data_IF_606150601409
#
_entry.id   IF_606150601409
#
_cell.length_a   1.000
_cell.length_b   1.000
_cell.length_c   1.000
_cell.angle_alpha   90.00
_cell.angle_beta   90.00
_cell.angle_gamma   90.00
#
_symmetry.space_group_name_H-M   'P 1'
#
loop_
_entity.id
_entity.type
_entity.pdbx_description
1 polymer ?
#
# COMPACT_ATOMS: atom_id res chain seq x y z
N UNK A 1 -6.18 2.98 17.45
CA UNK A 1 -5.90 3.57 16.12
C UNK A 1 -5.34 5.11 16.79
N UNK A 2 -5.81 5.52 18.01
CA UNK A 2 -5.68 7.27 18.61
C UNK A 2 -4.05 7.06 19.07
N UNK A 3 -3.46 6.15 19.25
CA UNK A 3 -2.24 5.68 19.48
C UNK A 3 -1.02 5.67 18.64
N UNK A 4 -1.86 4.99 17.78
CA UNK A 4 -0.93 4.73 16.31
C UNK A 4 -0.85 5.75 15.90
N UNK A 5 -1.74 6.89 15.55
CA UNK A 5 -2.01 8.44 14.96
C UNK A 5 -0.64 9.16 15.46
N UNK A 6 -0.10 9.02 16.79
CA UNK A 6 0.83 10.09 17.35
C UNK A 6 1.89 9.11 17.04
N UNK A 7 2.04 7.75 17.04
CA UNK A 7 3.33 7.09 17.30
C UNK A 7 4.22 7.04 15.29
N UNK A 8 3.22 7.32 14.52
CA UNK A 8 3.75 7.18 12.99
C UNK A 8 4.09 8.71 12.86
N UNK A 9 4.13 10.09 13.41
CA UNK A 9 4.68 11.08 13.46
C UNK A 9 5.97 10.98 13.32
N UNK A 10 6.62 11.56 12.38
CA UNK A 10 8.45 11.47 12.26
C UNK A 10 9.26 10.06 11.83
N UNK A 11 8.04 8.53 11.84
CA UNK A 11 8.44 7.74 10.90
C UNK A 11 8.45 7.57 9.03
N UNK A 12 9.21 7.02 8.99
CA UNK A 12 9.25 7.15 7.41
C UNK A 12 8.10 6.68 6.85
N UNK A 13 7.47 7.17 5.88
CA UNK A 13 6.07 6.49 4.96
C UNK A 13 6.26 5.76 4.04
N UNK A 14 5.28 5.06 3.68
CA UNK A 14 5.06 4.04 2.90
C UNK A 14 5.28 4.87 1.05
N UNK A 15 5.95 4.35 0.26
CA UNK A 15 6.31 4.42 -0.90
C UNK A 15 5.41 5.21 -1.58
N UNK A 16 4.29 4.77 -1.41
CA UNK A 16 3.24 5.17 -2.17
C UNK A 16 2.66 6.43 -1.71
N UNK A 17 2.60 7.09 -0.74
CA UNK A 17 1.96 7.76 0.29
C UNK A 17 3.36 8.67 -0.18
N UNK A 18 4.65 8.49 0.14
CA UNK A 18 5.23 10.09 -0.45
C UNK A 18 5.21 10.15 -1.59
N UNK A 19 4.99 9.67 -2.99
CA UNK A 19 4.48 9.62 -4.49
C UNK A 19 3.09 10.94 -4.13
N UNK A 20 2.36 10.20 -3.35
CA UNK A 20 0.57 11.06 -3.35
C UNK A 20 1.07 12.15 -3.07
N UNK A 21 1.28 12.36 -1.78
CA UNK A 21 2.12 13.83 -1.45
C UNK A 21 2.77 14.71 -2.60
N UNK A 22 3.73 13.93 -2.63
CA UNK A 22 4.65 14.69 -4.08
C UNK A 22 4.38 15.42 -5.46
N UNK A 23 3.29 14.50 -5.63
CA UNK A 23 2.92 14.25 -7.02
C UNK A 23 1.35 15.23 -7.14
N UNK A 24 0.91 15.83 -6.16
CA UNK A 24 -0.33 16.55 -6.14
C UNK A 24 -1.44 15.58 -5.88
N UNK A 25 -1.29 14.20 -5.38
CA UNK A 25 -2.65 13.25 -5.57
C UNK A 25 -2.88 13.19 -7.48
N UNK A 26 -1.99 13.01 -8.10
CA UNK A 26 -2.46 12.89 -9.24
C UNK A 26 -2.84 11.16 -9.50
N UNK A 27 -4.06 11.02 -10.08
CA UNK A 27 -4.72 9.37 -9.81
C UNK A 27 -3.21 8.57 -10.65
N UNK A 28 -3.19 8.63 -11.82
CA UNK A 28 -2.51 8.20 -12.50
C UNK A 28 -0.88 7.78 -12.05
N UNK A 29 -0.45 8.25 -11.69
CA UNK A 29 1.00 8.19 -11.14
C UNK A 29 1.05 7.62 -9.85
N UNK A 30 -0.20 7.54 -9.00
CA UNK A 30 -0.25 6.84 -7.93
C UNK A 30 -1.25 5.21 -7.85
N UNK A 31 -1.63 5.18 -8.84
CA UNK A 31 -2.24 3.89 -9.63
C UNK A 31 -0.99 3.11 -10.30
N UNK A 32 0.12 3.70 -11.18
CA UNK A 32 0.91 3.52 -11.85
C UNK A 32 2.23 2.87 -10.23
N UNK A 33 2.24 3.57 -9.32
CA UNK A 33 3.64 3.77 -7.81
C UNK A 33 3.02 2.88 -7.27
N UNK A 34 1.73 2.31 -7.44
CA UNK A 34 0.98 1.35 -6.33
C UNK A 34 1.02 0.12 -7.08
N UNK A 35 1.26 -0.49 -8.39
CA UNK A 35 1.36 -1.27 -9.19
C UNK A 35 3.12 -1.74 -8.96
N UNK A 36 3.94 -0.89 -9.52
CA UNK A 36 4.92 -1.14 -9.02
C UNK A 36 5.53 -1.46 -7.70
N UNK A 37 5.12 -0.79 -6.87
CA UNK A 37 5.09 -1.01 -4.96
C UNK A 37 5.02 -2.53 -4.79
N UNK A 38 4.34 -3.48 -5.57
CA UNK A 38 3.82 -5.09 -5.11
C UNK A 38 5.31 -5.68 -4.92
N UNK A 39 5.56 -6.37 -4.26
CA UNK A 39 6.77 -7.48 -3.48
C UNK A 39 7.75 -6.55 -3.88
N UNK A 40 7.61 -4.95 -3.45
CA UNK A 40 9.11 -4.42 -3.84
C UNK A 40 9.30 -3.13 -2.55
N UNK A 41 10.64 -3.28 -2.26
CA UNK A 41 10.78 -2.03 -1.45
C UNK A 41 10.93 -1.01 -1.84
N UNK A 42 10.23 0.19 -0.97
CA UNK A 42 9.72 0.88 -1.12
C UNK A 42 10.84 2.37 -1.80
N UNK A 43 12.40 1.97 -1.55
CA UNK A 43 12.88 2.97 -1.89
C UNK A 43 13.34 2.36 -3.29
N UNK A 44 13.18 1.46 -3.83
CA UNK A 44 13.11 0.83 -5.12
C UNK A 44 12.11 1.27 -5.71
N UNK A 45 10.84 1.55 -5.33
CA UNK A 45 9.25 1.52 -5.66
C UNK A 45 9.75 3.32 -6.33
N UNK A 46 9.97 4.10 -4.63
CA UNK A 46 10.03 5.22 -4.89
C UNK A 46 11.03 5.88 -6.43
N UNK A 47 12.52 5.77 -6.31
CA UNK A 47 13.39 5.85 -7.58
C UNK A 47 12.64 5.71 -9.07
N UNK A 48 12.39 4.09 -9.07
CA UNK A 48 11.69 3.89 -10.25
C UNK A 48 10.52 4.45 -10.75
N UNK A 49 9.09 5.04 -9.66
CA UNK A 49 8.55 5.72 -10.36
C UNK A 49 8.64 7.33 -10.80
N UNK A 50 9.52 7.93 -9.58
CA UNK A 50 10.67 8.93 -10.03
C UNK A 50 10.90 8.99 -11.54
N UNK A 51 12.10 7.85 -11.84
CA UNK A 51 12.17 8.05 -13.46
C UNK A 51 11.42 7.92 -14.60
N UNK A 52 10.19 6.94 -14.08
CA UNK A 52 9.60 6.52 -14.94
C UNK A 52 8.50 8.32 -15.45
N UNK A 53 7.99 8.78 -14.39
CA UNK A 53 7.41 10.07 -14.26
C UNK A 53 7.93 11.14 -14.55
N UNK A 54 9.40 11.24 -14.62
CA UNK A 54 10.56 12.17 -14.95
C UNK A 54 10.40 12.12 -16.60
N UNK A 55 9.87 10.99 -17.18
CA UNK A 55 9.89 10.45 -18.87
C UNK A 55 8.70 11.14 -19.51
N UNK A 56 7.17 10.21 -18.57
CA UNK A 56 6.14 10.09 -19.41
C UNK A 56 5.27 10.14 -18.00
N UNK A 57 4.62 10.97 -17.78
CA UNK A 57 3.30 11.70 -16.74
C UNK A 57 1.99 11.42 -17.07
N UNK A 58 2.05 11.26 -17.92
CA UNK A 58 0.26 10.98 -18.32
C UNK A 58 0.16 9.72 -18.95
N UNK A 59 -1.35 8.89 -18.74
CA UNK A 59 -1.47 8.00 -19.43
C UNK A 59 -1.56 7.69 -20.85
N UNK A 60 -1.64 8.85 -21.36
CA UNK A 60 -1.28 8.70 -22.90
C UNK A 60 0.13 9.24 -23.59
N UNK A 61 0.90 9.73 -22.74
CA UNK A 61 2.77 9.59 -22.95
C UNK A 61 3.27 8.20 -22.41
N UNK A 62 2.62 7.18 -21.05
CA UNK A 62 3.05 6.35 -21.07
C UNK A 62 2.68 4.94 -22.12
N UNK A 63 1.62 5.40 -22.99
CA UNK A 63 1.01 4.31 -23.39
C UNK A 63 1.64 4.11 -24.91
N UNK A 64 2.55 5.67 -25.19
CA UNK A 64 3.60 5.60 -26.39
C UNK A 64 4.74 4.90 -26.05
N UNK A 65 5.14 4.60 -25.06
CA UNK A 65 6.57 4.29 -24.75
C UNK A 65 6.40 2.31 -24.71
N UNK A 66 7.75 2.16 -25.38
CA UNK A 66 8.40 0.80 -26.03
C UNK A 66 8.28 -0.31 -24.78
N UNK A 67 7.68 -1.16 -23.91
CA UNK A 67 7.87 -2.42 -23.00
C UNK A 67 9.17 -2.11 -22.60
N UNK A 68 10.09 -2.18 -23.55
CA UNK A 68 11.74 -2.10 -23.01
C UNK A 68 12.01 -0.89 -22.22
N UNK A 69 11.40 -0.09 -22.90
CA UNK A 69 11.99 1.53 -22.33
C UNK A 69 11.54 1.35 -20.99
N UNK A 70 10.12 1.00 -20.77
CA UNK A 70 9.49 0.89 -19.60
C UNK A 70 10.20 0.08 -18.67
N UNK A 71 10.43 -1.33 -19.01
CA UNK A 71 11.35 -2.23 -18.57
C UNK A 71 12.81 -1.36 -17.96
N UNK A 72 13.41 -0.10 -18.59
CA UNK A 72 14.67 0.29 -18.11
C UNK A 72 14.44 1.37 -17.10
N UNK A 73 13.26 1.66 -17.10
CA UNK A 73 13.16 2.93 -16.04
C UNK A 73 12.57 2.45 -14.82
N UNK A 74 12.01 1.39 -14.71
CA UNK A 74 11.33 0.60 -13.64
C UNK A 74 12.53 -0.47 -13.21
N UNK A 75 13.54 -0.85 -13.41
CA UNK A 75 14.39 -1.43 -13.13
C UNK A 75 15.13 -1.12 -11.83
N UNK A 76 15.19 -1.55 -10.94
CA UNK A 76 15.25 -3.15 -10.53
C UNK A 76 14.12 -3.35 -9.82
N UNK A 77 12.71 -2.78 -10.04
CA UNK A 77 11.78 -3.35 -9.80
C UNK A 77 11.55 -4.95 -8.93
N UNK A 78 10.76 -5.30 -8.24
CA UNK A 78 10.55 -6.98 -8.58
C UNK A 78 8.94 -7.53 -9.79
N UNK A 79 9.51 -8.41 -10.41
CA UNK A 79 9.05 -8.87 -11.74
C UNK A 79 8.64 -7.37 -12.85
N UNK A 80 9.71 -6.96 -12.70
CA UNK A 80 9.98 -5.25 -13.33
C UNK A 80 9.45 -5.69 -14.87
N UNK A 81 9.39 -6.84 -15.86
CA UNK A 81 9.57 -7.37 -16.66
C UNK A 81 7.86 -7.26 -17.13
N UNK A 82 7.40 -7.86 -16.26
CA UNK A 82 5.53 -8.17 -16.40
C UNK A 82 4.96 -7.22 -16.03
N UNK A 83 5.32 -6.24 -15.01
CA UNK A 83 5.37 -5.15 -14.79
C UNK A 83 5.55 -4.09 -15.60
N UNK A 84 6.11 -3.89 -16.06
CA UNK A 84 6.42 -3.02 -17.51
C UNK A 84 5.53 -3.15 -18.95
N UNK A 85 4.87 -4.49 -18.69
CA UNK A 85 3.72 -4.88 -20.03
C UNK A 85 2.16 -4.37 -19.19
N UNK A 86 2.02 -4.63 -18.08
CA UNK A 86 1.09 -3.98 -16.99
C UNK A 86 1.02 -2.48 -16.93
N UNK A 87 1.81 -2.21 -16.92
CA UNK A 87 2.05 -0.46 -16.62
C UNK A 87 1.78 0.32 -18.32
N UNK A 88 2.04 -0.41 -19.45
CA UNK A 88 1.72 -0.04 -20.75
C UNK A 88 0.50 -0.23 -20.92
N UNK A 89 -0.17 -1.60 -20.85
CA UNK A 89 -1.28 -2.17 -20.96
C UNK A 89 -2.46 -1.30 -20.10
N UNK A 90 -2.24 -1.07 -18.84
CA UNK A 90 -3.19 0.16 -18.27
C UNK A 90 -3.13 1.56 -18.55
N UNK A 91 -1.88 2.22 -18.95
CA UNK A 91 -1.79 3.36 -20.04
C UNK A 91 -2.38 3.01 -20.66
N UNK A 92 -2.63 2.56 -22.02
CA UNK A 92 -3.75 2.21 -23.03
C UNK A 92 -4.63 1.87 -22.94
N UNK A 93 -5.58 1.67 -21.52
CA UNK A 93 -6.69 1.14 -21.26
C UNK A 93 -7.16 2.18 -20.90
N UNK A 94 -6.86 3.01 -19.94
CA UNK A 94 -7.17 4.11 -19.85
C UNK A 94 -7.44 5.39 -20.56
N UNK A 95 -6.22 5.41 -21.62
CA UNK A 95 -6.47 6.12 -23.00
C UNK A 95 -7.79 5.90 -23.70
N UNK A 96 -8.33 4.83 -23.80
CA UNK A 96 -9.16 4.27 -24.80
C UNK A 96 -10.71 4.17 -24.27
N UNK A 97 -10.59 3.09 -23.11
CA UNK A 97 -11.69 2.88 -22.38
C UNK A 97 -12.12 4.18 -21.86
N UNK A 98 -11.47 4.98 -20.97
CA UNK A 98 -11.53 6.00 -19.72
C UNK A 98 -11.26 7.25 -20.41
N UNK A 99 -11.22 7.47 -21.66
CA UNK A 99 -10.76 9.07 -22.28
C UNK A 99 -9.78 10.28 -21.46
N UNK A 100 -8.43 8.40 -21.01
CA UNK A 100 -7.47 9.37 -20.57
C UNK A 100 -7.60 9.49 -19.00
N UNK A 101 -8.61 9.61 -18.21
CA UNK A 101 -8.76 9.76 -17.04
C UNK A 101 -9.00 8.10 -16.03
N UNK A 102 -7.88 8.63 -15.13
CA UNK A 102 -8.18 7.20 -14.09
C UNK A 102 -10.12 6.83 -13.58
N UNK A 103 -10.57 5.56 -13.92
CA UNK A 103 -11.79 5.31 -13.21
C UNK A 103 -11.81 5.59 -11.82
N UNK A 104 -12.50 6.34 -11.42
CA UNK A 104 -13.09 6.40 -10.11
C UNK A 104 -14.05 5.80 -9.23
N UNK A 105 -13.92 4.26 -9.13
CA UNK A 105 -14.72 3.52 -8.72
C UNK A 105 -13.79 1.74 -8.67
N UNK A 106 -14.31 1.43 -7.60
CA UNK A 106 -13.58 -0.21 -7.52
C UNK A 106 -13.34 -0.66 -8.79
N UNK A 107 -14.80 -1.41 -9.06
CA UNK A 107 -15.37 -2.10 -10.32
C UNK A 107 -14.52 -1.79 -11.01
N UNK A 108 -14.46 -0.30 -11.68
CA UNK A 108 -13.38 -0.06 -12.78
C UNK A 108 -12.23 -0.03 -12.67
N UNK A 109 -11.60 0.29 -11.46
CA UNK A 109 -10.30 0.20 -11.33
C UNK A 109 -9.68 -1.32 -11.52
N UNK A 110 -10.40 -2.54 -10.65
CA UNK A 110 -9.88 -3.97 -10.77
C UNK A 110 -10.02 -4.55 -12.43
N UNK A 111 -10.29 -4.13 -13.19
CA UNK A 111 -11.03 -4.45 -14.94
C UNK A 111 -8.94 -3.61 -15.09
N UNK A 112 -8.77 -2.74 -15.04
CA UNK A 112 -7.18 -2.56 -15.45
C UNK A 112 -6.38 -3.69 -15.37
N UNK A 113 -5.44 -3.98 -16.60
CA UNK A 113 -4.53 -4.60 -16.68
C UNK A 113 -2.85 -4.95 -15.38
N UNK A 114 -3.14 -5.94 -14.06
CA UNK A 114 -1.83 -5.98 -13.29
C UNK A 114 -3.06 -4.77 -11.78
N UNK A 115 -4.21 -4.61 -12.06
CA UNK A 115 -4.66 -3.95 -10.95
C UNK A 115 -5.63 -4.41 -10.51
N UNK A 116 -4.76 -4.91 -8.54
CA UNK A 116 -5.85 -6.05 -8.20
C UNK A 116 -6.55 -4.94 -7.41
N UNK A 117 -7.69 -6.12 -5.84
CA UNK A 117 -8.26 -5.00 -5.33
C UNK A 117 -7.76 -4.74 -4.75
N UNK A 118 -6.06 -4.52 -3.84
CA UNK A 118 -5.80 -3.80 -2.98
C UNK A 118 -4.71 -2.74 -3.55
N UNK A 119 -4.56 -2.62 -4.45
CA UNK A 119 -4.24 -1.60 -5.61
C UNK A 119 -5.51 -0.73 -5.88
N UNK A 120 -6.28 -1.02 -6.62
CA UNK A 120 -7.30 -0.23 -6.73
C UNK A 120 -8.05 0.35 -5.10
N UNK A 121 -8.29 -0.31 -4.36
CA UNK A 121 -8.68 0.43 -2.91
C UNK A 121 -7.79 1.37 -2.61
N UNK A 122 -6.38 1.24 -2.73
CA UNK A 122 -5.30 2.37 -2.50
C UNK A 122 -5.49 3.28 -2.97
N UNK A 123 -5.50 3.01 -4.52
CA UNK A 123 -5.82 4.64 -5.35
C UNK A 123 -7.16 5.04 -4.64
N UNK A 124 -8.41 4.48 -4.89
CA UNK A 124 -9.65 4.93 -4.11
C UNK A 124 -9.35 6.01 -3.06
N UNK A 125 -8.49 5.16 -1.94
CA UNK A 125 -7.92 6.29 -0.62
C UNK A 125 -7.48 7.20 -0.95
N UNK A 126 -6.38 7.25 -1.54
CA UNK A 126 -5.45 8.19 -1.66
C UNK A 126 -5.27 9.12 -2.90
N UNK A 127 -6.07 8.86 -4.01
CA UNK A 127 -6.50 9.58 -5.32
C UNK A 127 -7.68 10.13 -5.12
N UNK A 128 -8.92 9.56 -4.60
CA UNK A 128 -9.94 9.62 -4.80
C UNK A 128 -10.52 10.03 -3.29
N UNK A 129 -9.82 9.95 -2.21
CA UNK A 129 -10.17 10.81 -0.88
C UNK A 129 -11.17 9.92 -0.15
N UNK A 130 -11.56 8.14 -0.74
CA UNK A 130 -12.62 8.00 -0.37
C UNK A 130 -12.71 7.01 1.08
N UNK A 131 -13.72 7.32 1.99
CA UNK A 131 -13.76 7.18 3.14
C UNK A 131 -14.61 5.84 3.11
N UNK A 132 -14.89 5.08 2.80
CA UNK A 132 -16.04 4.03 3.26
C UNK A 132 -14.81 2.42 2.05
N UNK A 133 -13.60 2.62 2.25
CA UNK A 133 -12.81 1.88 1.69
C UNK A 133 -11.04 1.21 2.84
N UNK A 134 -11.46 0.34 3.28
CA UNK A 134 -9.79 -0.18 3.91
C UNK A 134 -9.22 -1.08 2.90
N UNK A 135 -7.67 -0.42 2.82
CA UNK A 135 -6.49 -1.04 2.37
C UNK A 135 -6.18 -2.15 3.21
N UNK A 136 -6.09 -3.48 2.99
CA UNK A 136 -5.92 -4.60 3.57
C UNK A 136 -4.22 -5.25 2.30
N UNK A 137 -3.21 -5.35 3.27
CA UNK A 137 -2.09 -5.42 2.83
C UNK A 137 -1.36 -6.76 3.75
N UNK A 138 -0.43 -7.24 3.34
CA UNK A 138 0.32 -8.31 4.59
C UNK A 138 0.52 -7.65 6.18
N UNK A 139 0.84 -6.08 5.72
CA UNK A 139 1.19 -5.38 6.83
C UNK A 139 -0.26 -5.53 7.87
N UNK A 140 -0.94 -4.79 7.42
CA UNK A 140 -2.55 -4.87 7.47
C UNK A 140 -3.51 -6.27 8.67
N UNK A 141 -3.13 -7.10 7.58
CA UNK A 141 -2.95 -8.42 7.70
C UNK A 141 -2.49 -8.47 9.23
N UNK A 142 -1.62 -8.98 8.79
CA UNK A 142 -0.68 -9.38 9.95
C UNK A 142 -0.71 -8.40 11.42
N UNK A 143 -0.81 -7.31 11.65
CA UNK A 143 -1.13 -6.46 12.87
C UNK A 143 -2.33 -6.47 13.00
N UNK A 144 -3.50 -7.13 12.44
CA UNK A 144 -4.96 -6.72 13.37
C UNK A 144 -5.11 -8.13 13.31
N UNK A 145 -4.44 -8.94 13.12
CA UNK A 145 -4.50 -10.50 13.83
C UNK A 145 -3.59 -10.39 15.20
N UNK A 146 -1.78 -10.10 15.19
CA UNK A 146 -1.44 -9.97 16.20
C UNK A 146 -2.29 -8.79 17.44
N UNK A 147 -3.04 -8.08 17.13
CA UNK A 147 -3.61 -7.13 17.78
C UNK A 147 -5.01 -7.57 18.53
N UNK A 148 -5.61 -8.82 17.73
CA UNK A 148 -6.55 -9.57 18.65
C UNK A 148 -7.61 -8.53 17.88
N UNK A 149 -7.90 -7.69 16.99
CA UNK A 149 -8.69 -7.47 16.39
C UNK A 149 -9.76 -8.26 15.49
N UNK A 150 -9.00 -9.02 14.59
CA UNK A 150 -9.91 -9.52 14.03
C UNK A 150 -8.89 -11.25 13.96
N UNK A 151 -9.33 -12.59 13.44
CA UNK A 151 -8.63 -13.63 13.57
C UNK A 151 -9.46 -14.41 11.81
N UNK A 152 -8.57 -13.79 11.09
CA UNK A 152 -8.45 -14.32 9.40
C UNK A 152 -7.27 -14.93 9.21
N UNK A 153 -7.64 -15.99 8.05
CA UNK A 153 -6.39 -16.52 7.22
C UNK A 153 -6.17 -16.14 6.27
N UNK A 154 -6.64 -14.43 5.76
CA UNK A 154 -6.05 -13.96 4.50
C UNK A 154 -6.41 -12.31 4.49
N UNK A 155 -5.76 -11.95 3.66
CA UNK A 155 -5.74 -10.05 3.87
C UNK A 155 -7.82 -9.66 3.09
N UNK A 156 -7.76 -10.80 2.30
CA UNK A 156 -9.41 -10.13 1.61
C UNK A 156 -10.26 -10.58 2.96
N UNK A 157 -10.67 -11.23 3.64
CA UNK A 157 -11.12 -11.81 4.74
C UNK A 157 -10.98 -11.31 5.90
N UNK A 158 -9.87 -10.43 6.18
CA UNK A 158 -9.08 -8.81 7.32
C UNK A 158 -9.92 -8.14 6.46
N UNK A 159 -9.92 -7.73 5.39
CA UNK A 159 -10.98 -6.46 4.73
C UNK A 159 -12.35 -6.60 5.51
N UNK A 160 -12.55 -7.65 5.17
CA UNK A 160 -14.12 -8.04 5.36
C UNK A 160 -14.63 -7.43 7.02
N UNK A 161 -13.54 -8.41 7.88
CA UNK A 161 -13.60 -8.69 9.40
C UNK A 161 -13.20 -7.37 9.97
N UNK A 162 -12.73 -5.70 9.08
CA UNK A 162 -12.21 -4.69 9.69
C UNK A 162 -13.27 -3.70 9.41
N UNK A 163 -14.42 -3.73 8.97
CA UNK A 163 -15.17 -2.63 8.78
C UNK A 163 -16.40 -2.98 9.87
N UNK A 164 -16.54 -4.50 10.34
CA UNK A 164 -17.24 -4.73 11.75
C UNK A 164 -16.50 -4.20 12.70
N UNK A 165 -15.02 -4.39 12.56
CA UNK A 165 -14.00 -4.32 14.40
C UNK A 165 -13.88 -2.75 14.51
N UNK A 166 -13.83 -1.85 13.23
CA UNK A 166 -13.55 -0.78 13.09
C UNK A 166 -14.18 0.27 13.10
N UNK A 167 -13.91 1.64 13.81
CA UNK A 167 -14.77 2.51 13.52
C UNK A 167 -14.60 2.85 12.10
N UNK A 168 -15.72 3.14 11.39
CA UNK A 168 -15.62 4.20 10.02
C UNK A 168 -14.48 5.21 9.75
N UNK A 169 -14.51 6.21 10.66
CA UNK A 169 -13.54 7.29 10.60
C UNK A 169 -11.92 6.68 10.43
N UNK A 170 -11.68 5.31 10.65
CA UNK A 170 -10.38 4.89 10.81
C UNK A 170 -10.14 4.42 9.24
N UNK A 171 -11.09 3.91 9.01
CA UNK A 171 -10.65 3.37 7.90
C UNK A 171 -9.53 3.48 6.60
N UNK A 172 -9.92 4.88 6.05
CA UNK A 172 -8.58 5.64 5.00
C UNK A 172 -7.39 5.38 5.21
N UNK A 173 -7.53 4.96 6.85
CA UNK A 173 -6.06 5.77 8.17
C UNK A 173 -5.46 4.34 8.29
N UNK A 174 -6.47 2.96 8.01
CA UNK A 174 -5.74 1.89 8.44
C UNK A 174 -4.10 1.15 7.92
N UNK A 175 -4.65 1.62 6.36
CA UNK A 175 -3.31 1.30 5.71
C UNK A 175 -2.35 2.03 5.87
N UNK A 176 -2.24 3.38 6.10
CA UNK A 176 -1.00 3.63 6.23
C UNK A 176 -0.42 4.15 7.85
N UNK A 177 -1.34 3.94 8.62
CA UNK A 177 -0.70 3.24 10.16
C UNK A 177 0.12 1.89 10.39
N UNK A 178 -1.33 1.24 10.02
CA UNK A 178 -0.64 -0.32 9.94
C UNK A 178 0.69 -1.00 9.09
N UNK A 179 1.12 0.06 7.81
CA UNK A 179 1.78 -0.44 7.09
C UNK A 179 2.85 0.31 7.80
N UNK A 180 3.02 1.61 8.12
CA UNK A 180 3.99 2.50 8.87
C UNK A 180 4.52 2.07 9.79
N UNK A 181 4.25 0.96 10.47
CA UNK A 181 4.30 0.92 11.59
C UNK A 181 4.55 -0.78 11.84
N UNK A 182 4.03 -1.32 10.54
CA UNK A 182 4.34 -2.89 10.11
C UNK A 182 5.76 -2.89 9.60
N UNK A 183 6.47 -1.70 9.02
CA UNK A 183 7.61 -1.37 8.41
C UNK A 183 8.66 -1.43 9.51
N UNK A 184 8.63 -0.20 10.68
CA UNK A 184 9.06 0.60 11.83
C UNK A 184 9.61 -0.78 12.77
N UNK A 185 8.15 -1.17 13.39
CA UNK A 185 8.20 -1.56 14.65
C UNK A 185 7.44 -2.85 14.76
N UNK A 186 6.19 -3.02 14.17
CA UNK A 186 5.41 -4.19 14.39
C UNK A 186 6.43 -5.68 12.77
N UNK A 187 7.52 -5.75 12.63
CA UNK A 187 7.86 -6.66 12.10
C UNK A 187 7.79 -8.01 11.64
N UNK A 188 7.74 -8.63 10.71
CA UNK A 188 7.15 -10.07 10.20
C UNK A 188 8.20 -11.12 11.46
N UNK A 189 9.14 -10.83 11.23
CA UNK A 189 9.96 -11.42 12.44
C UNK A 189 10.60 -10.40 13.31
N UNK A 190 10.99 -10.82 14.28
CA UNK A 190 11.43 -10.17 15.36
C UNK A 190 10.76 -8.98 15.56
N UNK A 191 9.26 -8.27 15.88
CA UNK A 191 8.88 -8.25 15.99
C UNK A 191 9.29 -6.80 17.57
N UNK A 192 9.37 -5.55 17.16
CA UNK A 192 10.47 -4.53 18.26
C UNK A 192 9.28 -4.31 19.51
N UNK A 193 8.92 -4.87 20.42
CA UNK A 193 7.58 -5.17 21.36
C UNK A 193 7.53 -4.47 22.17
N UNK A 194 9.10 -4.50 22.96
CA UNK A 194 9.53 -3.54 23.95
C UNK A 194 9.87 -2.11 23.48
N UNK A 195 9.70 -1.82 22.03
CA UNK A 195 9.24 0.00 21.84
C UNK A 195 8.25 0.25 21.43
N UNK A 196 7.34 -0.99 21.67
CA UNK A 196 6.05 -0.98 21.22
C UNK A 196 4.98 -0.06 21.84
N UNK A 197 4.63 1.27 21.57
CA UNK A 197 3.63 2.26 21.60
C UNK A 197 2.32 1.35 22.48
N UNK A 198 1.90 0.39 21.25
CA UNK A 198 0.47 0.12 21.53
C UNK A 198 0.85 -1.53 22.55
N UNK A 199 1.84 -1.39 22.90
CA UNK A 199 2.12 -3.01 23.29
C UNK A 199 1.44 -4.01 24.42
N UNK A 200 0.53 -2.55 25.37
CA UNK A 200 -0.55 -2.65 26.39
C UNK A 200 -1.78 -2.93 25.73
N UNK A 201 -1.85 -2.61 24.71
CA UNK A 201 -3.64 -3.24 23.79
C UNK A 201 -3.16 -3.69 22.81
N UNK A 202 -2.12 -4.91 23.16
CA UNK A 202 -1.48 -5.96 21.99
C UNK A 202 -1.70 -6.94 22.13
N UNK A 203 -2.75 -8.04 22.00
CA UNK A 203 -2.84 -9.70 22.49
C UNK A 203 -1.88 -10.73 21.92
N UNK A 204 -0.36 -10.26 21.10
CA UNK A 204 0.36 -10.71 20.84
C UNK A 204 0.00 -11.83 19.85
N UNK A 205 -0.85 -12.50 19.21
CA UNK A 205 -1.47 -13.39 18.70
C UNK A 205 -0.26 -13.76 18.02
N UNK A 206 0.04 -14.92 17.40
CA UNK A 206 1.46 -15.79 16.89
C UNK A 206 2.60 -14.67 16.52
N UNK A 207 2.78 -14.19 17.59
CA UNK A 207 4.28 -13.61 17.89
C UNK A 207 4.96 -14.77 18.73
N UNK A 208 5.87 -15.37 18.23
CA UNK A 208 6.88 -16.38 18.82
C UNK A 208 8.19 -15.96 19.51
N UNK A 209 8.38 -15.08 18.84
CA UNK A 209 9.78 -13.98 18.57
C UNK A 209 9.70 -12.68 18.87
N UNK A 210 10.37 -12.10 19.62
CA UNK A 210 10.54 -10.58 19.51
C UNK A 210 12.23 -10.16 19.62
N UNK A 211 12.29 -8.94 18.76
CA UNK A 211 13.71 -8.18 18.72
C UNK A 211 14.18 -8.23 20.15
N UNK A 212 15.49 -7.93 20.05
CA UNK A 212 16.38 -8.16 21.38
C UNK A 212 15.83 -7.02 22.27
N UNK A 213 15.19 -7.13 23.33
CA UNK A 213 14.87 -6.21 24.23
C UNK A 213 13.93 -7.33 25.41
N UNK A 214 13.81 -6.89 26.83
CA UNK A 214 12.62 -7.85 27.56
C UNK A 214 11.43 -7.47 27.13
N UNK A 215 10.87 -8.59 26.84
CA UNK A 215 9.23 -9.04 26.67
C UNK A 215 8.70 -8.71 27.88
N UNK A 216 8.19 -7.82 28.44
CA UNK A 216 7.39 -7.35 29.68
C UNK A 216 5.63 -8.53 29.41
N UNK A 217 5.60 -10.10 30.08
CA UNK A 217 4.20 -10.42 29.85
C UNK A 217 3.60 -9.27 30.11
N UNK A 218 2.24 -9.72 28.96
CA UNK A 218 0.96 -8.91 29.93
C UNK A 218 0.42 -9.91 31.09
N UNK A 219 0.15 -9.48 32.11
CA UNK A 219 -0.25 -10.04 33.53
C UNK A 219 -1.84 -10.02 32.90
#
# INVERSE_FOLDING_TARGET
>A
MRKLAREIDGLELPAVEKISESQRQDPFQILISALLSARTQDATTLAASTRLFKTARAPASVAKLGVKQIEKLIYPVSFYRNKAVFVKQTARAIVERFGGQVPSTLEELVTLPGVGRKTATLVMILAFKSRQHICVDIHVHRISNRLGWVRTGSPDKTELALYDATDARWWPLINLYLVTWGQNVCRPVYPRCHECAIASDCRRINVERVGRGRVARPT
#
